data_IF_146276800240
#
_entry.id   IF_146276800240
#
_cell.length_a   1.000
_cell.length_b   1.000
_cell.length_c   1.000
_cell.angle_alpha   90.00
_cell.angle_beta   90.00
_cell.angle_gamma   90.00
#
_symmetry.space_group_name_H-M   'P 1'
#
loop_
_entity.id
_entity.type
_entity.pdbx_description
1 polymer ?
#
# COMPACT_ATOMS: atom_id res chain seq x y z
N UNK A 1 28.02 8.16 -15.47
CA UNK A 1 27.03 9.09 -15.37
C UNK A 1 25.21 8.56 -15.11
N UNK A 2 25.32 9.05 -13.31
CA UNK A 2 24.06 9.03 -12.85
C UNK A 2 22.99 8.89 -13.31
N UNK A 3 22.15 8.22 -13.09
CA UNK A 3 20.37 8.03 -13.58
C UNK A 3 19.60 8.62 -13.05
N UNK A 4 19.73 9.67 -12.44
CA UNK A 4 18.55 11.06 -11.97
C UNK A 4 18.64 11.90 -12.52
N UNK A 5 17.75 11.97 -12.93
CA UNK A 5 17.09 12.92 -13.68
C UNK A 5 17.01 14.52 -12.98
N UNK A 6 17.71 15.51 -13.52
CA UNK A 6 17.67 16.70 -12.95
C UNK A 6 16.37 17.64 -12.86
N UNK A 7 15.93 18.09 -11.75
CA UNK A 7 14.83 19.65 -11.90
C UNK A 7 15.29 20.75 -11.40
N UNK A 8 14.61 21.79 -11.75
CA UNK A 8 14.92 22.95 -11.24
C UNK A 8 14.87 23.22 -10.08
N UNK A 9 13.58 22.20 -9.33
CA UNK A 9 13.38 22.40 -8.12
C UNK A 9 14.64 21.38 -7.24
N UNK A 10 15.36 22.74 -6.47
CA UNK A 10 16.19 22.13 -6.53
C UNK A 10 16.83 20.69 -5.36
N UNK A 11 15.54 20.76 -4.20
CA UNK A 11 15.69 19.66 -3.40
C UNK A 11 14.93 18.47 -3.87
N UNK A 12 14.74 18.21 -5.26
CA UNK A 12 14.07 17.14 -6.06
C UNK A 12 15.94 16.46 -6.41
N UNK A 13 17.03 17.08 -6.51
CA UNK A 13 17.95 16.88 -7.14
C UNK A 13 19.06 15.97 -5.69
N UNK A 14 18.80 15.39 -4.88
CA UNK A 14 19.32 14.33 -3.60
C UNK A 14 19.25 12.97 -4.02
N UNK A 15 20.29 12.44 -3.59
CA UNK A 15 20.26 10.76 -3.74
C UNK A 15 19.21 10.43 -2.50
N UNK A 16 18.74 11.30 -1.89
CA UNK A 16 17.76 10.64 -0.49
C UNK A 16 16.45 11.12 -0.55
N UNK A 17 16.41 11.90 -1.10
CA UNK A 17 14.99 12.52 -1.64
C UNK A 17 13.87 11.39 -2.20
N UNK A 18 12.77 11.04 -1.51
CA UNK A 18 11.89 10.21 -2.30
C UNK A 18 11.34 10.81 -3.37
N UNK A 19 11.45 12.03 -4.31
CA UNK A 19 10.80 12.78 -4.69
C UNK A 19 11.50 13.57 -5.92
N UNK A 20 12.25 12.99 -6.38
CA UNK A 20 13.46 13.11 -7.83
C UNK A 20 12.54 13.66 -8.57
N UNK A 21 12.63 14.12 -10.00
CA UNK A 21 11.75 14.07 -11.35
C UNK A 21 12.17 12.76 -11.60
N UNK A 22 12.34 11.51 -11.43
CA UNK A 22 12.13 10.35 -11.99
C UNK A 22 10.90 9.80 -11.08
N UNK A 23 10.29 10.35 -9.99
CA UNK A 23 9.52 9.82 -9.39
C UNK A 23 8.05 10.24 -9.37
N UNK A 24 7.98 11.68 -9.34
CA UNK A 24 6.65 12.64 -9.62
C UNK A 24 5.25 11.72 -9.25
N UNK A 25 5.43 11.54 -7.85
CA UNK A 25 4.27 10.39 -7.58
C UNK A 25 3.15 11.81 -7.16
N UNK A 26 1.38 10.99 -7.08
CA UNK A 26 0.37 11.67 -7.15
C UNK A 26 -0.03 12.07 -5.52
N UNK A 27 -0.68 13.12 -5.21
CA UNK A 27 -1.38 12.80 -3.84
C UNK A 27 -2.42 14.17 -3.74
N UNK A 28 -2.94 13.85 -2.84
CA UNK A 28 -4.11 15.11 -2.58
C UNK A 28 -3.78 15.84 -1.01
N UNK A 29 -4.10 17.11 -1.80
CA UNK A 29 -3.67 17.96 -0.10
C UNK A 29 -4.05 19.07 -0.02
N UNK A 30 -4.26 19.52 1.03
CA UNK A 30 -5.11 21.25 1.07
C UNK A 30 -3.50 21.92 2.11
N UNK A 31 -3.96 23.61 2.05
CA UNK A 31 -3.00 24.20 3.09
C UNK A 31 -4.75 25.17 4.01
N UNK A 32 -4.01 25.53 4.74
CA UNK A 32 -4.62 26.78 5.68
C UNK A 32 -5.35 27.39 4.73
N UNK A 33 -4.96 27.62 3.62
CA UNK A 33 -5.48 28.82 2.60
C UNK A 33 -6.41 27.67 1.93
N UNK A 34 -5.91 26.81 1.32
CA UNK A 34 -6.65 26.20 0.34
C UNK A 34 -7.10 24.38 0.37
N UNK A 35 -8.09 24.76 -0.13
CA UNK A 35 -9.16 23.41 -0.04
C UNK A 35 -8.34 22.78 -0.31
N UNK A 36 -8.64 20.87 -0.33
CA UNK A 36 -8.01 19.95 -0.81
C UNK A 36 -8.08 19.97 -2.43
N UNK A 37 -7.14 19.32 -3.44
CA UNK A 37 -6.92 19.39 -4.51
C UNK A 37 -5.85 18.07 -4.74
N UNK A 38 -5.48 18.20 -6.14
CA UNK A 38 -4.89 16.77 -6.62
C UNK A 38 -3.67 17.62 -6.58
N UNK A 39 -2.62 17.11 -6.44
CA UNK A 39 -0.88 17.45 -6.14
C UNK A 39 0.10 16.43 -6.70
N UNK A 40 1.35 17.24 -7.18
CA UNK A 40 2.50 16.05 -7.46
C UNK A 40 3.80 16.28 -6.35
N UNK A 41 4.56 15.75 -5.95
CA UNK A 41 5.17 15.32 -4.92
C UNK A 41 6.48 15.57 -5.93
N UNK A 42 7.23 16.47 -5.71
CA UNK A 42 9.06 17.27 -6.27
C UNK A 42 9.66 17.53 -5.49
N UNK A 43 10.92 16.70 -4.64
CA UNK A 43 11.87 17.68 -3.58
C UNK A 43 11.24 17.62 -2.59
N UNK A 44 10.90 18.66 -2.13
CA UNK A 44 10.36 19.49 -0.75
C UNK A 44 9.26 20.25 -1.09
N UNK A 45 8.76 19.73 -2.29
CA UNK A 45 7.62 20.97 -2.89
C UNK A 45 6.30 19.92 -3.30
N UNK A 46 5.13 20.49 -3.13
CA UNK A 46 4.04 19.96 -4.34
C UNK A 46 3.79 20.68 -4.95
N UNK A 47 3.45 20.24 -6.59
CA UNK A 47 2.83 21.35 -7.47
C UNK A 47 1.11 21.02 -7.48
N UNK A 48 0.56 22.37 -7.16
CA UNK A 48 -0.65 22.33 -6.86
C UNK A 48 -1.70 21.66 -9.09
N UNK A 49 -1.97 21.09 -8.88
CA UNK A 49 -2.32 20.51 -10.35
C UNK A 49 -3.44 21.03 -10.47
N UNK A 50 -4.75 21.13 -9.94
CA UNK A 50 -6.05 22.33 -9.97
C UNK A 50 -5.33 23.09 -10.87
N UNK A 51 -4.21 24.06 -10.30
CA UNK A 51 -4.04 25.21 -10.70
C UNK A 51 -3.07 25.20 -12.33
N UNK A 52 -2.51 24.46 -12.39
CA UNK A 52 -1.37 23.93 -13.06
C UNK A 52 -2.97 23.80 -14.72
N UNK A 53 -3.33 22.78 -14.35
CA UNK A 53 -4.29 22.69 -15.17
C UNK A 53 -5.35 23.97 -15.69
N UNK A 54 -6.17 24.83 -14.73
CA UNK A 54 -6.35 26.04 -15.42
C UNK A 54 -5.35 26.94 -15.58
N UNK A 55 -4.27 26.73 -15.42
CA UNK A 55 -3.00 27.57 -16.44
C UNK A 55 -2.59 26.58 -17.90
N UNK A 56 -3.58 25.92 -18.01
CA UNK A 56 -3.07 25.03 -19.24
C UNK A 56 -1.74 24.42 -19.75
N UNK A 57 -1.02 24.04 -18.16
CA UNK A 57 -0.11 23.64 -18.49
C UNK A 57 0.17 22.29 -18.39
N UNK A 58 -0.32 21.42 -17.51
CA UNK A 58 -1.52 19.86 -18.02
C UNK A 58 -1.43 19.06 -19.72
N UNK A 59 -2.06 19.70 -19.96
CA UNK A 59 -2.60 18.93 -21.13
C UNK A 59 -3.70 17.98 -21.01
N UNK A 60 -4.58 17.89 -19.80
CA UNK A 60 -5.55 17.65 -19.36
C UNK A 60 -6.58 18.95 -19.15
N UNK A 61 -8.32 18.50 -19.51
CA UNK A 61 -9.02 19.25 -19.74
C UNK A 61 -10.09 18.29 -18.12
N UNK A 62 -10.68 19.27 -17.39
CA UNK A 62 -11.38 19.11 -16.04
C UNK A 62 -11.40 17.53 -15.90
N UNK A 63 -10.19 17.08 -15.73
CA UNK A 63 -9.62 15.93 -14.53
C UNK A 63 -9.16 16.23 -13.41
N UNK A 64 -8.56 17.20 -13.22
CA UNK A 64 -8.09 17.64 -12.00
C UNK A 64 -8.70 18.76 -11.16
N UNK A 65 -10.22 18.73 -11.39
CA UNK A 65 -11.18 19.64 -10.78
C UNK A 65 -11.16 18.92 -9.40
N UNK A 66 -11.58 17.88 -9.29
CA UNK A 66 -11.90 17.48 -7.89
C UNK A 66 -10.56 17.08 -6.94
N UNK A 67 -10.83 16.73 -5.86
CA UNK A 67 -9.83 16.43 -4.58
C UNK A 67 -9.81 14.92 -4.34
N UNK A 68 -9.53 14.12 -6.16
CA UNK A 68 -9.29 12.86 -5.84
C UNK A 68 -8.85 12.80 -7.62
N UNK A 69 -7.47 11.40 -7.57
CA UNK A 69 -7.17 11.12 -8.96
C UNK A 69 -7.94 9.91 -9.74
N UNK A 70 -8.77 9.76 -9.42
CA UNK A 70 -9.85 9.01 -9.81
C UNK A 70 -10.19 9.62 -11.23
N UNK A 71 -10.98 10.86 -11.72
CA UNK A 71 -10.45 10.82 -12.89
C UNK A 71 -10.01 10.99 -14.27
N UNK A 72 -8.40 10.82 -13.67
CA UNK A 72 -7.26 11.03 -14.37
C UNK A 72 -7.16 9.16 -14.12
N UNK A 73 -7.12 8.49 -13.74
CA UNK A 73 -6.81 7.28 -13.18
C UNK A 73 -8.15 6.59 -14.59
N UNK A 74 -9.23 6.87 -14.22
CA UNK A 74 -10.45 6.70 -15.38
C UNK A 74 -10.48 6.97 -16.96
N UNK A 75 -9.10 7.94 -17.14
CA UNK A 75 -8.81 8.40 -18.47
C UNK A 75 -8.08 7.63 -19.49
N UNK A 76 -7.35 6.54 -18.47
CA UNK A 76 -6.73 5.34 -19.28
C UNK A 76 -4.90 5.65 -19.52
N UNK A 77 -4.20 4.59 -19.35
CA UNK A 77 -2.67 4.66 -19.50
C UNK A 77 -2.29 5.75 -20.52
N UNK A 78 -2.77 6.13 -21.53
CA UNK A 78 -2.39 7.54 -22.51
C UNK A 78 -2.08 8.56 -22.51
N UNK A 79 -3.45 8.89 -21.09
CA UNK A 79 -3.47 10.09 -20.21
C UNK A 79 -2.65 10.31 -19.39
N UNK A 80 -2.18 9.06 -18.77
CA UNK A 80 -1.10 8.83 -17.46
C UNK A 80 0.22 9.18 -17.89
N UNK A 81 0.26 8.60 -19.06
CA UNK A 81 2.02 8.83 -19.42
C UNK A 81 2.20 10.27 -20.30
N UNK A 82 0.87 10.45 -20.54
CA UNK A 82 1.21 11.86 -21.33
C UNK A 82 1.31 13.11 -20.38
N UNK A 83 0.35 12.99 -19.37
CA UNK A 83 0.56 13.76 -18.31
C UNK A 83 2.15 13.59 -17.33
N UNK A 84 2.60 12.74 -17.32
CA UNK A 84 3.79 12.38 -16.71
C UNK A 84 5.05 13.01 -17.63
N UNK A 85 5.15 12.58 -18.92
CA UNK A 85 5.66 13.07 -19.97
C UNK A 85 5.67 14.99 -19.86
N UNK A 86 4.58 15.29 -19.83
CA UNK A 86 4.22 16.75 -19.63
C UNK A 86 5.18 17.13 -18.34
N UNK A 87 4.63 16.61 -16.89
CA UNK A 87 5.55 17.43 -16.53
C UNK A 87 6.86 17.02 -15.97
N UNK A 88 7.51 16.28 -16.85
CA UNK A 88 9.18 15.72 -16.66
C UNK A 88 9.25 16.99 -17.47
N UNK A 89 8.82 17.43 -18.69
CA UNK A 89 9.17 18.39 -19.29
C UNK A 89 9.57 19.80 -18.60
N UNK A 90 8.01 20.43 -17.99
CA UNK A 90 7.89 21.41 -17.48
C UNK A 90 8.70 21.53 -15.87
N UNK A 91 9.08 20.09 -15.31
CA UNK A 91 10.07 20.22 -13.74
C UNK A 91 11.83 20.17 -14.58
N UNK A 92 12.16 19.52 -15.56
CA UNK A 92 13.74 19.56 -15.77
C UNK A 92 14.34 20.49 -15.19
N UNK A 93 15.47 20.93 -15.14
CA UNK A 93 16.89 21.20 -15.36
C UNK A 93 16.24 22.27 -16.62
N UNK A 94 16.33 23.66 -16.92
CA UNK A 94 16.44 24.18 -18.06
C UNK A 94 15.12 24.42 -18.54
N UNK A 95 13.77 24.20 -17.73
CA UNK A 95 12.65 24.35 -18.24
C UNK A 95 12.18 25.43 -19.23
N UNK A 96 11.41 26.05 -19.62
CA UNK A 96 11.25 27.41 -20.67
C UNK A 96 9.79 27.73 -19.62
N UNK A 97 9.17 26.83 -19.12
CA UNK A 97 7.51 27.60 -18.33
C UNK A 97 7.63 27.50 -17.02
N UNK A 98 9.05 27.56 -16.34
CA UNK A 98 9.39 27.56 -15.05
C UNK A 98 9.24 28.95 -14.36
N UNK A 99 8.69 29.62 -14.86
CA UNK A 99 8.03 30.86 -13.96
C UNK A 99 6.24 31.13 -14.42
N UNK A 100 5.72 30.40 -15.28
CA UNK A 100 4.47 29.85 -14.79
C UNK A 100 3.90 29.06 -13.46
N UNK A 101 4.86 27.89 -13.43
CA UNK A 101 4.99 26.90 -12.52
C UNK A 101 5.30 27.14 -11.27
N UNK A 102 6.52 27.52 -10.97
CA UNK A 102 7.00 27.96 -9.78
C UNK A 102 6.07 28.96 -8.65
N UNK A 103 5.30 29.50 -9.21
CA UNK A 103 3.99 30.16 -8.46
C UNK A 103 3.33 29.26 -7.74
N UNK A 104 2.89 27.87 -8.72
CA UNK A 104 2.16 27.01 -8.31
C UNK A 104 2.52 25.97 -7.08
N UNK A 105 3.94 25.83 -6.58
CA UNK A 105 5.03 25.17 -6.06
C UNK A 105 4.36 25.58 -4.26
N UNK A 106 4.48 24.96 -3.39
CA UNK A 106 4.63 24.98 -1.92
C UNK A 106 5.00 24.00 -1.49
N UNK A 107 5.98 24.18 0.12
CA UNK A 107 6.01 23.55 0.55
C UNK A 107 5.63 21.77 1.09
N UNK A 108 5.78 21.05 1.32
CA UNK A 108 5.11 19.59 1.17
C UNK A 108 4.94 20.00 3.38
N UNK A 109 5.61 20.42 3.81
CA UNK A 109 5.71 20.61 5.28
C UNK A 109 4.51 21.67 5.58
N UNK A 110 4.15 22.56 4.72
CA UNK A 110 2.60 23.13 5.14
C UNK A 110 1.46 22.69 4.10
N UNK A 111 1.55 21.30 3.85
CA UNK A 111 0.46 20.78 3.44
C UNK A 111 -0.16 19.73 4.70
N UNK A 112 -1.24 19.61 4.44
CA UNK A 112 -2.08 18.23 5.22
C UNK A 112 -2.93 17.25 3.97
N UNK A 113 -2.13 16.34 4.01
CA UNK A 113 -2.28 15.30 2.65
C UNK A 113 -3.49 14.41 3.31
N UNK A 114 -4.40 14.03 2.61
CA UNK A 114 -5.59 13.24 2.38
C UNK A 114 -5.16 11.96 1.48
N UNK A 115 -6.47 11.12 2.02
CA UNK A 115 -6.85 9.92 0.65
C UNK A 115 -6.63 10.34 -0.64
N UNK A 116 -5.47 9.78 -1.43
CA UNK A 116 -5.12 10.23 -3.05
C UNK A 116 -6.30 9.90 -3.68
N UNK A 117 -7.09 8.91 -3.65
CA UNK A 117 -8.43 8.81 -4.65
C UNK A 117 -9.52 8.42 -3.57
N UNK A 118 -10.52 8.07 -4.00
CA UNK A 118 -12.10 7.45 -3.65
C UNK A 118 -11.81 6.13 -3.82
N UNK A 119 -11.25 5.65 -2.65
CA UNK A 119 -11.07 3.81 -2.35
C UNK A 119 -12.58 3.18 -2.92
N UNK A 120 -12.63 2.56 -3.96
CA UNK A 120 -13.92 2.43 -4.86
C UNK A 120 -14.58 0.50 -3.49
N UNK A 121 -13.74 -0.25 -4.30
CA UNK A 121 -12.98 -1.34 -3.02
C UNK A 121 -12.36 -1.71 -2.86
N UNK A 122 -12.20 -2.40 -1.77
CA UNK A 122 -10.76 -3.22 -1.21
C UNK A 122 -11.08 -4.83 -1.43
N UNK A 123 -9.59 -5.39 -1.87
CA UNK A 123 -9.68 -6.66 -2.13
C UNK A 123 -8.08 -7.01 -1.06
N UNK A 124 -8.08 -7.76 -0.39
CA UNK A 124 -6.71 -8.24 0.00
C UNK A 124 -6.24 -9.69 -0.07
N UNK A 125 -5.29 -9.48 -0.64
CA UNK A 125 -4.81 -10.87 -1.22
C UNK A 125 -4.12 -11.85 0.40
N UNK A 126 -2.84 -12.75 -0.05
CA UNK A 126 -2.16 -13.23 0.47
C UNK A 126 -1.26 -14.08 -0.15
N UNK A 127 -0.33 -13.22 -0.70
CA UNK A 127 0.61 -13.41 -1.75
C UNK A 127 2.15 -13.66 -1.40
N UNK A 128 1.87 -13.56 -0.44
CA UNK A 128 3.99 -13.67 0.34
C UNK A 128 3.74 -15.18 0.95
N UNK A 129 4.66 -15.74 0.23
CA UNK A 129 4.82 -17.42 0.22
C UNK A 129 5.55 -17.37 1.80
N UNK A 130 6.13 -16.72 1.79
CA UNK A 130 7.15 -16.75 3.31
C UNK A 130 5.51 -16.32 4.61
N UNK A 131 5.59 -15.62 4.21
CA UNK A 131 4.03 -15.04 5.30
C UNK A 131 2.98 -16.65 5.84
N UNK A 132 2.56 -16.85 4.56
CA UNK A 132 1.93 -18.36 4.38
C UNK A 132 2.32 -19.42 5.09
N UNK A 133 3.52 -19.63 4.62
CA UNK A 133 4.15 -21.04 5.50
C UNK A 133 4.41 -20.49 7.28
N UNK A 134 4.64 -19.65 7.31
CA UNK A 134 5.07 -18.89 8.48
C UNK A 134 3.69 -19.09 9.47
N UNK A 135 2.51 -18.56 8.87
CA UNK A 135 1.58 -18.53 9.93
C UNK A 135 0.81 -19.89 9.83
N UNK A 136 1.06 -20.55 8.62
CA UNK A 136 0.47 -22.23 8.42
C UNK A 136 1.25 -22.96 9.63
N UNK A 137 2.56 -22.80 9.44
CA UNK A 137 3.54 -23.45 10.42
C UNK A 137 2.76 -23.02 12.08
N UNK A 138 2.65 -21.93 12.63
CA UNK A 138 2.14 -21.65 13.45
C UNK A 138 0.94 -22.50 14.11
N UNK A 139 -0.50 -22.29 13.19
CA UNK A 139 -1.99 -22.65 13.11
C UNK A 139 -1.49 -24.33 12.47
N UNK A 140 -0.98 -25.03 12.30
CA UNK A 140 -1.55 -26.22 11.55
C UNK A 140 0.02 -27.20 11.77
N UNK A 141 1.18 -26.61 11.93
CA UNK A 141 2.66 -27.54 11.62
C UNK A 141 3.31 -27.00 10.65
N UNK A 142 4.51 -27.32 10.54
CA UNK A 142 5.02 -26.98 9.85
C UNK A 142 5.03 -27.86 8.46
N UNK A 143 4.78 -29.57 8.55
CA UNK A 143 4.21 -30.34 6.66
C UNK A 143 2.59 -29.69 6.44
N UNK A 144 1.75 -29.25 7.14
CA UNK A 144 0.84 -28.81 6.42
C UNK A 144 0.33 -26.80 6.41
N UNK A 145 1.73 -26.25 6.31
CA UNK A 145 1.56 -24.81 6.26
C UNK A 145 1.07 -24.27 5.38
N UNK A 146 1.56 -24.71 4.17
CA UNK A 146 0.71 -24.09 3.00
C UNK A 146 -0.84 -24.89 2.48
N UNK A 147 -2.28 -24.33 2.87
CA UNK A 147 -3.40 -24.83 2.24
C UNK A 147 -3.08 -25.32 0.88
N UNK A 148 -3.68 -26.47 0.58
CA UNK A 148 -3.74 -27.28 -1.06
C UNK A 148 -3.61 -26.23 -2.41
N UNK A 149 -4.56 -25.24 -1.93
CA UNK A 149 -4.83 -24.07 -3.26
C UNK A 149 -3.89 -22.98 -2.79
N UNK A 150 -3.14 -22.70 -2.00
CA UNK A 150 -2.07 -22.04 -2.06
C UNK A 150 -0.89 -21.20 -3.17
N UNK A 151 -0.38 -22.82 -3.55
CA UNK A 151 0.66 -22.43 -4.81
C UNK A 151 0.11 -22.46 -6.20
N UNK A 152 -1.60 -22.81 -6.60
CA UNK A 152 -2.03 -22.95 -8.05
C UNK A 152 -2.83 -21.44 -7.70
N UNK A 153 -3.50 -20.56 -6.88
CA UNK A 153 -4.17 -19.72 -6.98
C UNK A 153 -4.11 -18.09 -5.96
N UNK A 154 -3.59 -17.18 -6.43
CA UNK A 154 -3.56 -15.82 -5.66
C UNK A 154 -4.98 -16.06 -4.95
N UNK A 155 -5.19 -16.62 -3.74
CA UNK A 155 -6.15 -16.40 -2.63
C UNK A 155 -5.77 -14.79 -1.95
N UNK A 156 -7.47 -14.39 -1.85
CA UNK A 156 -7.73 -13.58 -1.21
C UNK A 156 -9.26 -13.04 -1.13
N UNK A 157 -9.47 -12.10 -0.16
CA UNK A 157 -11.02 -12.03 0.58
C UNK A 157 -11.72 -10.49 -0.06
N UNK A 158 -12.58 -9.80 0.52
CA UNK A 158 -13.15 -8.79 0.54
C UNK A 158 -12.92 -7.98 1.27
N UNK A 159 -11.81 -7.22 1.39
CA UNK A 159 -11.92 -6.09 2.64
C UNK A 159 -12.89 -4.97 2.87
N UNK A 160 -12.46 -4.16 3.99
CA UNK A 160 -13.16 -3.25 4.21
C UNK A 160 -13.12 -1.76 3.75
N UNK A 161 -13.29 -0.81 2.43
CA UNK A 161 -13.12 -0.02 2.14
C UNK A 161 -13.21 0.93 2.70
N UNK A 162 -14.71 1.25 3.57
CA UNK A 162 -14.79 2.16 4.60
C UNK A 162 -13.93 2.73 5.26
N UNK A 163 -13.07 1.72 5.49
CA UNK A 163 -12.44 2.42 6.96
C UNK A 163 -10.50 1.90 6.13
N UNK A 164 -10.55 2.00 4.84
CA UNK A 164 -9.10 2.51 4.51
C UNK A 164 -9.17 4.46 4.41
N UNK A 165 -8.01 3.94 5.52
CA UNK A 165 -7.57 5.76 6.04
C UNK A 165 -6.34 6.35 5.53
N UNK A 166 -5.98 7.58 5.59
CA UNK A 166 -4.74 7.85 5.12
C UNK A 166 -3.63 7.90 6.04
N UNK A 167 -2.28 8.09 6.23
CA UNK A 167 -1.18 8.16 7.03
C UNK A 167 -1.11 9.08 7.42
N UNK A 168 -0.99 9.00 9.24
CA UNK A 168 -1.14 9.65 10.05
C UNK A 168 -2.62 9.90 10.82
N UNK A 169 -3.67 9.40 10.22
CA UNK A 169 -4.51 8.56 10.99
C UNK A 169 -4.62 7.98 12.24
N UNK A 170 -5.21 8.25 13.44
CA UNK A 170 -4.56 7.80 14.60
C UNK A 170 -5.75 6.44 14.51
N UNK A 171 -5.07 5.28 14.84
CA UNK A 171 -5.97 3.79 14.70
C UNK A 171 -6.50 3.16 16.44
N UNK A 172 -7.97 3.37 16.23
CA UNK A 172 -8.57 2.92 17.66
C UNK A 172 -8.29 1.13 18.22
N UNK A 173 -8.00 1.31 19.09
CA UNK A 173 -7.40 -0.76 19.31
C UNK A 173 -9.02 -1.08 19.66
N UNK A 174 -9.69 -2.10 18.56
CA UNK A 174 -10.62 -2.66 18.17
C UNK A 174 -11.59 -3.17 19.85
N UNK A 175 -12.38 -3.20 19.93
CA UNK A 175 -13.27 -4.22 20.92
C UNK A 175 -13.79 -5.28 20.03
N UNK A 176 -13.83 -6.53 20.82
CA UNK A 176 -14.26 -8.11 19.71
C UNK A 176 -14.87 -8.90 21.01
N UNK A 177 -15.00 -9.66 20.24
CA UNK A 177 -15.08 -11.59 20.77
C UNK A 177 -13.56 -12.01 21.05
N UNK A 178 -13.36 -12.93 22.13
CA UNK A 178 -11.97 -13.73 21.80
C UNK A 178 -12.17 -14.92 22.57
N UNK A 179 -11.92 -15.54 22.08
CA UNK A 179 -12.05 -16.77 23.04
C UNK A 179 -10.63 -17.78 23.13
N UNK A 180 -10.27 -17.86 25.07
CA UNK A 180 -9.24 -18.65 25.16
C UNK A 180 -9.30 -20.16 25.03
N UNK A 181 -8.23 -20.89 24.52
CA UNK A 181 -8.29 -22.34 24.26
C UNK A 181 -8.99 -23.03 24.94
N UNK A 182 -9.42 -22.69 26.78
CA UNK A 182 -9.67 -23.45 27.59
C UNK A 182 -11.10 -22.65 28.35
N UNK A 183 -11.88 -21.45 27.85
CA UNK A 183 -12.74 -21.34 27.51
C UNK A 183 -14.25 -21.44 27.60
N UNK A 184 -15.27 -22.01 28.22
CA UNK A 184 -16.37 -22.37 28.08
C UNK A 184 -17.04 -21.52 26.54
N UNK A 185 -16.75 -19.96 26.83
CA UNK A 185 -17.84 -19.04 26.30
C UNK A 185 -16.94 -17.99 25.63
N UNK A 186 -16.74 -17.37 24.37
CA UNK A 186 -15.94 -16.19 24.08
C UNK A 186 -16.43 -14.73 25.45
N UNK A 187 -15.28 -13.99 25.78
CA UNK A 187 -15.42 -12.83 26.38
C UNK A 187 -15.49 -11.68 24.92
N UNK A 188 -16.02 -10.17 25.81
CA UNK A 188 -15.96 -9.26 24.77
C UNK A 188 -15.05 -8.16 25.58
N UNK A 189 -14.20 -7.86 25.15
CA UNK A 189 -13.07 -6.36 25.37
C UNK A 189 -12.04 -6.26 24.35
N UNK A 190 -11.11 -5.34 24.64
CA UNK A 190 -10.02 -5.19 24.05
C UNK A 190 -8.57 -5.59 23.39
N UNK A 191 -8.85 -6.25 21.95
CA UNK A 191 -7.60 -6.73 21.28
C UNK A 191 -6.99 -6.78 22.31
N UNK A 192 -6.12 -8.21 22.86
CA UNK A 192 -4.72 -7.85 23.31
C UNK A 192 -3.68 -8.30 22.44
N UNK A 193 -3.80 -8.72 20.86
CA UNK A 193 -2.75 -9.20 19.74
C UNK A 193 -3.14 -8.40 18.74
N UNK A 194 -3.28 -7.18 19.30
CA UNK A 194 -3.45 -6.21 17.34
C UNK A 194 -1.80 -6.13 16.78
N UNK A 195 -1.93 -5.83 15.28
CA UNK A 195 -0.49 -5.80 15.11
C UNK A 195 -0.85 -5.28 13.27
N UNK A 196 0.45 -4.62 12.51
CA UNK A 196 0.39 -4.69 11.13
C UNK A 196 0.39 -5.92 10.78
N UNK A 197 0.25 -5.62 9.30
CA UNK A 197 0.73 -5.96 7.92
C UNK A 197 1.49 -5.51 7.16
N UNK A 198 2.99 -5.68 7.27
CA UNK A 198 3.68 -4.74 6.18
C UNK A 198 2.98 -5.27 4.28
N UNK A 199 2.26 -4.39 3.72
CA UNK A 199 1.70 -4.73 2.31
C UNK A 199 2.45 -3.46 1.43
N UNK A 200 2.15 -3.82 -0.09
CA UNK A 200 1.96 -2.91 -0.88
C UNK A 200 0.28 -3.00 -1.45
N UNK A 201 -0.07 -2.20 -1.48
CA UNK A 201 -1.38 -1.63 -2.03
C UNK A 201 -1.47 -1.06 -3.87
N UNK A 202 -2.07 -2.25 -4.74
CA UNK A 202 -1.91 -1.51 -5.93
C UNK A 202 -3.16 -0.64 -6.56
N UNK A 203 -3.20 -0.45 -7.21
CA UNK A 203 -4.32 0.84 -7.64
C UNK A 203 -4.93 0.54 -8.82
N UNK A 204 -6.05 0.09 -8.83
CA UNK A 204 -6.77 -0.11 -10.47
C UNK A 204 -7.20 1.35 -10.69
N UNK A 205 -6.50 1.47 -12.25
CA UNK A 205 -6.85 2.86 -12.70
C UNK A 205 -8.08 2.65 -13.93
N UNK A 206 -8.60 1.49 -14.47
CA UNK A 206 -9.09 1.31 -15.59
C UNK A 206 -10.45 0.05 -15.58
N UNK A 207 -11.48 0.47 -15.55
CA UNK A 207 -12.19 -0.67 -15.11
C UNK A 207 -12.23 -1.37 -16.48
N UNK A 208 -12.91 -2.31 -15.60
CA UNK A 208 -13.41 -4.00 -16.42
C UNK A 208 -15.00 -4.02 -16.34
N UNK A 209 -15.48 -4.91 -17.62
CA UNK A 209 -16.93 -5.05 -17.82
C UNK A 209 -17.05 -6.56 -17.13
N UNK A 210 -18.49 -6.41 -16.41
CA UNK A 210 -18.92 -7.63 -15.18
C UNK A 210 -18.82 -8.67 -16.57
N UNK A 211 -18.88 -9.96 -15.90
CA UNK A 211 -18.30 -11.33 -17.20
C UNK A 211 -17.62 -11.32 -17.80
N UNK A 212 -16.76 -10.25 -18.04
CA UNK A 212 -16.04 -10.49 -19.03
C UNK A 212 -14.18 -10.51 -18.06
N UNK A 213 -13.59 -11.48 -17.89
CA UNK A 213 -11.97 -11.62 -17.50
C UNK A 213 -11.38 -10.76 -17.97
N UNK A 214 -10.21 -10.61 -17.43
CA UNK A 214 -8.93 -9.86 -17.78
C UNK A 214 -7.83 -10.78 -17.73
N UNK A 215 -7.05 -10.68 -18.99
CA UNK A 215 -5.94 -11.59 -18.76
C UNK A 215 -4.64 -10.72 -18.35
N UNK A 216 -3.87 -11.49 -17.26
CA UNK A 216 -2.42 -11.05 -16.65
C UNK A 216 -1.92 -9.71 -17.36
N UNK A 217 -1.94 -9.93 -18.85
CA UNK A 217 -1.59 -8.11 -19.22
C UNK A 217 -2.10 -7.49 -19.51
N UNK A 218 -3.36 -7.28 -19.46
CA UNK A 218 -4.48 -6.69 -19.48
C UNK A 218 -4.49 -6.11 -17.89
N UNK A 219 -4.32 -6.85 -17.04
CA UNK A 219 -4.41 -6.39 -15.72
C UNK A 219 -3.52 -5.60 -15.75
N UNK A 220 -1.88 -5.51 -15.99
CA UNK A 220 -0.79 -5.18 -15.75
C UNK A 220 -1.24 -3.51 -16.52
N UNK A 221 -1.71 -3.41 -17.54
CA UNK A 221 -1.94 -1.79 -17.70
C UNK A 221 -3.13 -0.89 -16.94
N UNK A 222 -4.36 -2.22 -16.31
CA UNK A 222 -4.98 -1.68 -15.62
C UNK A 222 -4.80 -1.15 -14.58
N UNK A 223 -3.21 -1.45 -13.86
CA UNK A 223 -2.97 -0.77 -12.77
C UNK A 223 -2.37 0.44 -12.92
N UNK A 224 -2.69 1.08 -11.95
CA UNK A 224 -2.03 2.94 -12.40
C UNK A 224 -0.86 2.98 -11.37
N UNK A 225 -1.04 2.11 -9.97
CA UNK A 225 0.10 2.44 -9.11
C UNK A 225 0.09 1.71 -7.83
N UNK A 226 0.76 2.64 -6.83
CA UNK A 226 1.18 1.71 -5.62
C UNK A 226 1.30 3.03 -4.51
N UNK A 227 0.83 2.28 -3.51
CA UNK A 227 1.25 2.51 -2.20
C UNK A 227 1.34 1.75 -1.12
N UNK A 228 2.43 2.27 -0.12
CA UNK A 228 2.34 1.14 0.97
C UNK A 228 0.84 0.93 1.20
N UNK A 229 0.95 -0.19 2.41
CA UNK A 229 -0.61 -0.26 2.66
C UNK A 229 0.06 -0.95 4.50
N UNK A 230 -0.77 -0.81 5.24
CA UNK A 230 -0.38 -1.27 7.02
C UNK A 230 -2.05 -1.99 6.82
N UNK A 231 -2.47 -3.04 6.41
CA UNK A 231 -3.54 -3.65 7.11
C UNK A 231 -3.80 -4.31 8.67
N UNK A 232 -4.01 -3.47 9.75
CA UNK A 232 -4.01 -3.68 10.82
C UNK A 232 -4.89 -5.02 11.39
N UNK A 233 -4.68 -5.39 11.91
CA UNK A 233 -4.63 -6.50 12.24
C UNK A 233 -5.15 -7.20 13.82
N UNK A 234 -6.51 -7.69 14.63
CA UNK A 234 -6.47 -7.79 15.92
C UNK A 234 -6.53 -9.54 15.56
N UNK A 235 -5.16 -9.99 15.94
CA UNK A 235 -5.40 -11.44 16.26
C UNK A 235 -5.69 -12.49 16.59
N UNK A 236 -6.21 -11.96 17.86
CA UNK A 236 -7.31 -12.78 19.05
C UNK A 236 -8.73 -13.19 18.64
N UNK A 237 -9.16 -11.18 18.22
CA UNK A 237 -10.69 -11.47 16.90
C UNK A 237 -9.94 -12.77 16.13
N UNK A 238 -9.54 -12.50 15.15
CA UNK A 238 -9.62 -13.26 14.08
C UNK A 238 -9.32 -14.83 14.04
N UNK A 239 -8.55 -14.97 15.64
CA UNK A 239 -8.85 -16.38 15.39
C UNK A 239 -9.78 -16.94 16.22
N UNK A 240 -10.91 -16.30 16.23
CA UNK A 240 -12.62 -16.65 16.97
C UNK A 240 -13.35 -16.31 15.49
N UNK A 241 -13.17 -15.34 15.09
CA UNK A 241 -14.06 -15.43 14.06
C UNK A 241 -13.86 -16.20 12.78
N UNK A 242 -12.64 -16.14 12.50
CA UNK A 242 -12.38 -16.09 10.62
C UNK A 242 -12.81 -17.72 10.23
N UNK A 243 -13.51 -18.36 11.04
CA UNK A 243 -14.06 -20.11 10.38
C UNK A 243 -15.78 -20.16 10.42
N UNK A 244 -15.78 -20.10 8.82
CA UNK A 244 -15.56 -20.80 7.72
C UNK A 244 -15.28 -19.49 6.53
N UNK A 245 -15.61 -18.26 7.47
CA UNK A 245 -15.50 -17.14 6.27
C UNK A 245 -14.70 -16.35 5.68
N UNK A 246 -13.83 -16.32 6.56
CA UNK A 246 -12.43 -15.46 6.31
C UNK A 246 -12.57 -14.33 7.12
N UNK A 247 -11.35 -13.59 7.49
CA UNK A 247 -11.23 -12.43 8.46
C UNK A 247 -12.30 -11.40 8.02
N UNK A 248 -12.74 -10.70 9.43
CA UNK A 248 -14.00 -9.85 9.32
C UNK A 248 -13.61 -8.43 10.61
N UNK A 249 -14.00 -8.77 11.61
CA UNK A 249 -14.13 -7.42 12.52
C UNK A 249 -12.71 -7.28 12.87
N UNK A 250 -11.93 -8.54 12.55
CA UNK A 250 -10.51 -7.92 13.15
C UNK A 250 -9.37 -7.71 12.24
N UNK A 251 -10.29 -6.98 10.92
CA UNK A 251 -9.51 -6.37 9.67
C UNK A 251 -10.38 -5.23 9.63
N UNK A 252 -11.44 -5.21 9.38
CA UNK A 252 -12.58 -4.10 9.20
C UNK A 252 -12.60 -2.72 10.13
N UNK A 253 -11.60 -3.05 10.85
CA UNK A 253 -11.67 -1.34 11.57
C UNK A 253 -10.50 -0.45 11.42
N UNK A 254 -9.72 -1.33 10.80
CA UNK A 254 -8.89 0.04 9.76
C UNK A 254 -7.73 -0.59 8.98
N UNK A 255 -6.90 0.28 7.85
CA UNK A 255 -6.24 -0.34 7.00
C UNK A 255 -5.99 0.72 6.75
N UNK A 256 -4.22 1.13 6.57
CA UNK A 256 -3.71 2.64 6.30
C UNK A 256 -2.87 2.31 5.30
N UNK A 257 -3.19 3.77 4.70
CA UNK A 257 -2.14 3.51 2.76
C UNK A 257 -1.01 4.39 3.53
N UNK A 258 -0.18 4.94 2.41
CA UNK A 258 0.36 6.04 2.38
C UNK A 258 0.00 7.00 1.16
N UNK A 259 0.13 8.57 1.51
CA UNK A 259 -0.63 9.34 0.63
C UNK A 259 -0.21 9.91 -0.57
N UNK A 260 0.87 9.43 -1.16
CA UNK A 260 1.66 9.36 -2.50
C UNK A 260 1.32 7.82 -3.58
N UNK A 261 0.71 8.17 -4.29
CA UNK A 261 0.28 7.15 -5.39
C UNK A 261 1.93 7.30 -6.19
N UNK A 262 2.31 6.58 -6.42
CA UNK A 262 3.85 5.88 -7.35
C UNK A 262 3.46 5.52 -8.26
N UNK A 263 3.73 6.03 -9.57
CA UNK A 263 3.17 5.31 -10.92
C UNK A 263 3.80 4.20 -11.10
N UNK A 264 2.83 2.94 -11.95
CA UNK A 264 3.66 1.81 -12.34
C UNK A 264 4.65 2.19 -13.51
N UNK A 265 4.81 3.26 -14.30
CA UNK A 265 5.56 4.17 -15.11
C UNK A 265 6.89 4.44 -14.42
N UNK A 266 6.30 4.87 -13.39
CA UNK A 266 7.70 5.13 -12.24
C UNK A 266 8.58 4.12 -11.65
N UNK A 267 7.61 2.91 -11.27
CA UNK A 267 8.35 1.55 -10.93
C UNK A 267 9.20 1.04 -12.29
N UNK A 268 8.85 1.26 -13.36
CA UNK A 268 9.61 0.65 -14.68
C UNK A 268 10.42 -0.15 -14.87
N UNK A 269 11.42 0.81 -14.49
CA UNK A 269 12.94 0.85 -14.09
C UNK A 269 13.45 -0.26 -13.74
N UNK A 270 12.81 -0.69 -12.58
CA UNK A 270 12.92 -1.27 -11.41
C UNK A 270 12.11 -3.22 -11.34
N UNK A 271 11.64 -3.22 -12.83
CA UNK A 271 10.90 -4.53 -12.90
C UNK A 271 11.44 -5.51 -12.08
N UNK A 272 11.26 -6.52 -11.33
CA UNK A 272 11.72 -8.05 -10.99
C UNK A 272 10.79 -8.47 -10.85
N UNK A 273 11.72 -9.86 -11.32
CA UNK A 273 10.48 -11.48 -11.55
C UNK A 273 9.79 -11.46 -10.32
N UNK A 274 9.29 -12.77 -10.53
CA UNK A 274 8.60 -13.47 -9.15
C UNK A 274 9.72 -14.10 -8.96
N UNK A 275 9.57 -14.47 -7.90
CA UNK A 275 10.29 -16.16 -7.10
C UNK A 275 10.21 -16.89 -7.76
N UNK A 276 11.01 -17.94 -8.14
CA UNK A 276 10.82 -19.26 -8.92
C UNK A 276 9.86 -20.14 -8.76
N UNK A 277 8.60 -20.27 -9.08
CA UNK A 277 7.05 -21.37 -8.91
C UNK A 277 8.09 -22.64 -8.36
N UNK A 278 7.03 -23.52 -7.00
CA UNK A 278 7.31 -24.90 -7.23
C UNK A 278 6.77 -25.63 -8.01
N UNK A 279 5.23 -25.04 -8.36
CA UNK A 279 4.39 -25.67 -8.99
C UNK A 279 3.61 -24.84 -10.46
N UNK A 280 3.93 -25.52 -11.77
CA UNK A 280 3.08 -24.84 -12.75
C UNK A 280 1.94 -23.96 -12.81
N UNK A 281 1.53 -22.82 -12.93
CA UNK A 281 0.71 -22.17 -13.12
C UNK A 281 -0.31 -22.39 -14.18
N UNK A 282 -1.85 -22.78 -14.03
CA UNK A 282 -2.52 -22.49 -15.11
C UNK A 282 -1.87 -21.59 -16.44
N UNK A 283 -2.30 -21.25 -17.55
CA UNK A 283 -2.03 -20.73 -18.92
C UNK A 283 -2.75 -18.94 -18.39
N UNK A 284 -3.76 -19.08 -17.65
CA UNK A 284 -4.36 -17.76 -17.16
C UNK A 284 -3.68 -16.95 -16.24
N UNK A 285 -2.85 -17.45 -15.62
CA UNK A 285 -2.25 -16.65 -14.76
C UNK A 285 -0.29 -16.39 -15.34
N UNK A 286 -0.03 -17.15 -16.40
CA UNK A 286 0.98 -16.73 -16.88
C UNK A 286 1.71 -15.55 -17.21
N UNK A 287 2.82 -15.51 -16.83
CA UNK A 287 3.57 -13.68 -17.12
C UNK A 287 4.80 -14.06 -18.02
N UNK A 288 4.42 -12.88 -18.97
CA UNK A 288 5.45 -12.92 -20.12
C UNK A 288 6.36 -11.92 -19.91
N UNK A 289 6.32 -10.94 -18.84
CA UNK A 289 7.36 -10.00 -17.95
C UNK A 289 7.70 -10.44 -16.61
N UNK A 290 8.54 -9.59 -15.97
CA UNK A 290 8.88 -9.17 -14.66
C UNK A 290 7.18 -8.64 -14.42
N UNK A 291 6.81 -9.68 -13.07
CA UNK A 291 5.71 -9.17 -12.47
C UNK A 291 5.40 -7.74 -10.60
N UNK A 292 6.57 -7.89 -10.53
CA UNK A 292 6.94 -7.22 -9.54
C UNK A 292 8.39 -5.89 -9.93
N UNK A 293 8.35 -5.33 -8.36
CA UNK A 293 9.48 -4.32 -8.69
C UNK A 293 10.19 -4.46 -7.55
N UNK A 294 11.83 -4.02 -7.49
CA UNK A 294 12.85 -3.84 -6.70
C UNK A 294 12.40 -2.96 -5.52
N UNK A 295 11.46 -2.64 -4.93
CA UNK A 295 10.73 -1.83 -3.94
C UNK A 295 11.45 -2.46 -2.42
N UNK A 296 12.75 -1.54 -1.94
CA UNK A 296 13.28 -1.90 -0.52
C UNK A 296 12.30 -1.43 0.35
N UNK A 297 11.83 -2.60 1.62
CA UNK A 297 10.56 -1.97 2.48
C UNK A 297 11.16 -2.01 3.98
N UNK A 298 10.08 -1.20 4.80
CA UNK A 298 10.96 -1.21 6.13
C UNK A 298 10.05 -1.24 7.49
N UNK A 299 9.68 -1.24 8.32
CA UNK A 299 8.84 -0.94 9.23
C UNK A 299 9.93 -0.28 10.02
N UNK A 300 9.25 0.68 10.93
CA UNK A 300 9.99 1.37 12.50
C UNK A 300 8.50 1.19 13.63
N UNK A 301 8.54 0.94 14.92
CA UNK A 301 8.36 1.02 15.92
C UNK A 301 8.61 2.10 16.48
N UNK A 302 8.07 2.91 16.75
CA UNK A 302 8.38 4.04 18.04
C UNK A 302 10.03 4.70 17.30
N UNK A 303 10.20 4.50 15.89
CA UNK A 303 11.32 5.12 15.42
C UNK A 303 12.39 4.38 15.06
N UNK A 304 12.31 2.93 15.96
CA UNK A 304 13.14 2.05 15.60
C UNK A 304 12.61 0.73 14.85
N UNK A 305 13.51 0.37 13.99
CA UNK A 305 13.69 -0.51 12.34
C UNK A 305 13.40 -1.82 13.68
N UNK A 306 12.47 -2.55 13.11
CA UNK A 306 11.90 -3.96 13.38
C UNK A 306 11.75 -4.92 12.17
N UNK A 307 11.62 -4.27 11.11
CA UNK A 307 12.25 -4.65 9.71
C UNK A 307 12.60 -4.65 9.15
N UNK A 308 13.30 -5.41 7.87
CA UNK A 308 13.73 -5.05 6.59
C UNK A 308 13.63 -6.15 5.52
N UNK A 309 12.39 -5.71 4.48
CA UNK A 309 12.47 -6.82 3.54
C UNK A 309 11.83 -6.18 1.70
N UNK A 310 11.39 -6.71 1.13
CA UNK A 310 11.95 -6.37 -0.21
C UNK A 310 10.13 -6.73 -0.70
N UNK A 311 9.69 -5.89 -2.05
CA UNK A 311 8.18 -6.17 -2.69
C UNK A 311 8.28 -7.40 -3.33
N UNK A 312 9.79 -7.77 -3.65
CA UNK A 312 9.99 -8.63 -4.82
C UNK A 312 10.19 -10.47 -4.30
N UNK A 313 9.89 -9.61 -2.89
CA UNK A 313 9.22 -11.29 -2.17
C UNK A 313 7.84 -11.86 -2.35
N UNK A 314 7.06 -11.35 -2.54
CA UNK A 314 5.49 -11.82 -2.99
C UNK A 314 5.92 -12.55 -4.12
N UNK A 315 4.90 -13.64 -4.05
CA UNK A 315 4.90 -14.97 -4.72
C UNK A 315 4.24 -14.82 -6.25
N UNK A 316 3.12 -13.70 -5.49
CA UNK A 316 2.14 -13.17 -7.08
C UNK A 316 2.10 -12.18 -7.07
N UNK A 317 2.25 -11.86 -8.10
CA UNK A 317 2.57 -10.27 -8.68
C UNK A 317 0.71 -9.72 -8.46
N UNK A 318 0.66 -8.64 -8.46
CA UNK A 318 -0.52 -7.65 -8.82
C UNK A 318 -1.47 -7.93 -10.07
N UNK A 319 -0.80 -7.82 -10.62
CA UNK A 319 -1.31 -8.14 -12.23
C UNK A 319 -2.45 -9.96 -12.22
N UNK A 320 -1.00 -10.95 -11.79
CA UNK A 320 -1.92 -11.79 -11.56
C UNK A 320 -3.07 -12.36 -10.22
N UNK A 321 -3.17 -11.52 -9.26
CA UNK A 321 -3.84 -11.06 -8.11
C UNK A 321 -5.28 -10.41 -9.00
N UNK A 322 -4.81 -9.34 -9.88
CA UNK A 322 -6.46 -8.79 -10.34
C UNK A 322 -6.58 -9.57 -11.46
N UNK A 323 -5.70 -10.26 -12.01
CA UNK A 323 -6.42 -11.06 -13.43
C UNK A 323 -7.42 -12.75 -12.92
N UNK A 324 -6.62 -13.09 -11.58
CA UNK A 324 -7.44 -14.28 -10.81
C UNK A 324 -9.04 -13.08 -10.20
N UNK A 325 -8.84 -11.92 -9.85
CA UNK A 325 -10.03 -11.62 -8.80
C UNK A 325 -11.07 -11.23 -10.12
N UNK A 326 -10.65 -11.06 -11.92
CA UNK A 326 -11.43 -11.14 -12.79
C UNK A 326 -11.75 -12.41 -13.52
N UNK A 327 -11.26 -12.96 -12.98
CA UNK A 327 -11.81 -14.26 -13.91
C UNK A 327 -12.65 -14.84 -14.09
N UNK A 328 -13.73 -14.68 -12.85
CA UNK A 328 -15.32 -15.30 -12.59
C UNK A 328 -15.82 -14.16 -13.00
N UNK A 329 -15.96 -13.28 -13.73
CA UNK A 329 -16.71 -11.89 -14.55
C UNK A 329 -16.73 -10.96 -13.00
N UNK A 330 -15.82 -10.94 -12.21
CA UNK A 330 -15.71 -9.78 -11.37
C UNK A 330 -15.41 -8.36 -11.78
N UNK A 331 -16.45 -7.82 -11.89
CA UNK A 331 -16.33 -6.05 -12.49
C UNK A 331 -14.97 -5.32 -11.58
N UNK A 332 -13.83 -4.77 -12.14
CA UNK A 332 -13.10 -4.28 -11.83
C UNK A 332 -13.66 -2.58 -11.74
N UNK A 333 -13.23 -1.94 -10.62
CA UNK A 333 -13.67 -0.48 -10.81
C UNK A 333 -12.42 0.72 -10.60
N UNK A 334 -12.33 1.95 -11.24
CA UNK A 334 -11.39 2.63 -11.40
C UNK A 334 -11.64 3.46 -9.78
N UNK A 335 -10.19 3.11 -9.28
CA UNK A 335 -9.90 3.49 -7.81
C UNK A 335 -10.17 1.77 -6.71
N UNK A 336 -10.26 0.56 -7.11
CA UNK A 336 -10.00 -0.69 -6.75
C UNK A 336 -8.86 -0.66 -6.20
N UNK A 337 -9.08 -1.01 -4.30
CA UNK A 337 -7.51 -1.17 -3.90
C UNK A 337 -7.16 -2.47 -3.80
N UNK A 338 -5.97 -3.33 -4.20
CA UNK A 338 -5.71 -4.47 -4.14
C UNK A 338 -4.30 -4.42 -3.26
N UNK A 339 -4.54 -5.26 -1.86
CA UNK A 339 -3.66 -5.08 -0.92
C UNK A 339 -3.00 -6.86 -1.48
N UNK A 340 -1.62 -6.30 -1.16
CA UNK A 340 -0.82 -7.89 -1.48
C UNK A 340 -1.00 -8.92 -0.75
N UNK A 341 -1.53 -8.86 0.62
CA UNK A 341 -1.00 -9.47 1.47
C UNK A 341 0.51 -9.07 2.01
N UNK A 342 0.90 -9.67 3.54
CA UNK A 342 2.08 -9.21 4.36
C UNK A 342 3.02 -9.92 3.42
N UNK A 343 4.10 -8.89 3.15
CA UNK A 343 5.35 -8.98 2.79
C UNK A 343 6.48 -9.56 3.81
N UNK A 344 6.53 -10.75 3.70
CA UNK A 344 7.84 -11.18 4.59
C UNK A 344 9.24 -11.98 3.89
N UNK A 345 10.62 -11.86 3.55
CA UNK A 345 11.56 -12.62 3.55
C UNK A 345 11.54 -13.42 4.45
N UNK A 346 12.76 -14.55 4.10
CA UNK A 346 12.86 -16.12 4.63
C UNK A 346 13.57 -15.81 6.04
N UNK A 347 14.13 -14.51 6.42
CA UNK A 347 14.96 -14.18 7.53
C UNK A 347 14.22 -13.67 8.51
N UNK A 348 14.57 -14.01 10.01
CA UNK A 348 13.67 -13.30 10.82
C UNK A 348 13.60 -11.95 10.92
N UNK A 349 14.10 -11.14 10.63
CA UNK A 349 14.06 -9.31 10.38
C UNK A 349 13.91 -8.37 9.17
N UNK A 350 12.92 -10.29 7.89
CA UNK A 350 12.42 -9.80 6.67
C UNK A 350 11.16 -9.79 7.32
N UNK A 351 10.39 -10.25 8.31
CA UNK A 351 8.94 -10.78 8.56
C UNK A 351 8.27 -9.88 8.50
N UNK A 352 7.10 -9.54 7.86
CA UNK A 352 6.00 -8.79 7.77
C UNK A 352 4.74 -8.36 8.91
N UNK A 353 5.16 -9.12 9.82
CA UNK A 353 3.81 -8.55 11.01
C UNK A 353 4.67 -8.85 12.28
N UNK A 354 4.18 -8.63 13.25
CA UNK A 354 4.32 -8.87 14.68
C UNK A 354 3.85 -10.06 15.04
N UNK A 355 3.27 -10.68 14.44
CA UNK A 355 2.82 -12.43 14.57
C UNK A 355 3.88 -12.93 14.76
N UNK A 356 4.32 -12.55 13.17
CA UNK A 356 5.44 -13.62 12.66
C UNK A 356 7.42 -13.31 13.18
N UNK A 357 7.18 -12.05 13.70
CA UNK A 357 8.33 -11.42 14.12
C UNK A 357 8.53 -12.03 15.93
N UNK A 358 7.62 -11.86 16.32
CA UNK A 358 7.36 -12.80 17.71
C UNK A 358 6.92 -13.65 17.96
N UNK A 359 6.77 -14.88 17.07
CA UNK A 359 6.38 -15.83 16.97
C UNK A 359 5.24 -16.71 17.91
N UNK A 360 4.40 -15.61 17.44
CA UNK A 360 2.93 -15.54 18.07
C UNK A 360 3.54 -15.24 19.86
N UNK A 361 4.20 -14.43 19.94
CA UNK A 361 4.28 -13.73 21.47
C UNK A 361 5.21 -15.11 22.15
N UNK A 362 5.61 -15.71 21.53
CA UNK A 362 6.58 -16.47 21.90
C UNK A 362 7.89 -16.08 22.52
N UNK A 363 8.77 -15.60 21.27
CA UNK A 363 9.81 -14.83 21.43
C UNK A 363 9.97 -13.08 20.74
N UNK A 364 9.46 -12.23 22.07
CA UNK A 364 8.88 -11.06 22.13
C UNK A 364 10.73 -10.49 21.26
N UNK A 365 10.18 -9.39 20.57
CA UNK A 365 11.39 -8.39 20.01
C UNK A 365 11.91 -7.53 21.09
N UNK A 366 12.86 -6.91 20.48
CA UNK A 366 13.36 -5.90 21.00
C UNK A 366 13.38 -4.67 20.74
N UNK A 367 12.74 -3.31 20.63
CA UNK A 367 12.16 -2.00 20.50
C UNK A 367 13.04 -0.61 21.07
N UNK A 368 13.96 -0.19 20.56
CA UNK A 368 14.61 -0.16 21.49
C UNK A 368 15.27 -0.63 22.82
N UNK A 369 14.94 0.11 23.89
CA UNK A 369 15.17 -0.68 25.15
C UNK A 369 14.06 -1.63 25.93
N UNK A 370 13.12 -1.18 25.01
CA UNK A 370 11.71 -2.17 25.60
C UNK A 370 11.68 -3.46 24.32
N UNK A 371 11.08 -4.40 25.00
CA UNK A 371 10.14 -5.91 23.93
C UNK A 371 9.28 -5.62 23.97
N UNK A 372 8.69 -6.04 22.44
CA UNK A 372 7.34 -5.90 21.80
C UNK A 372 6.81 -7.48 21.46
N UNK A 373 6.07 -7.93 21.85
CA UNK A 373 5.30 -9.13 21.40
C UNK A 373 3.86 -9.01 20.42
N UNK A 374 3.31 -8.19 20.52
CA UNK A 374 2.56 -7.19 19.60
C UNK A 374 2.29 -5.66 20.32
N UNK A 375 1.26 -5.00 19.62
CA UNK A 375 1.09 -3.42 19.95
C UNK A 375 0.42 -2.93 21.08
N UNK A 376 1.15 -1.74 21.63
CA UNK A 376 0.57 -1.86 22.92
C UNK A 376 -0.04 -0.17 22.49
N UNK A 377 -0.69 0.35 23.71
CA UNK A 377 -1.47 1.62 23.30
C UNK A 377 -0.28 2.49 23.10
N UNK A 378 -0.23 3.53 22.15
CA UNK A 378 0.60 4.70 22.99
C UNK A 378 1.48 4.21 21.34
N UNK A 379 2.25 3.06 20.98
CA UNK A 379 3.11 2.95 19.71
C UNK A 379 2.54 3.62 18.73
N UNK A 380 3.83 3.77 17.93
CA UNK A 380 3.79 4.56 16.00
C UNK A 380 4.28 3.62 15.79
N UNK A 381 3.49 2.88 14.24
CA UNK A 381 4.31 2.31 13.61
C UNK A 381 4.24 3.11 12.40
N UNK A 382 5.33 2.94 11.56
CA UNK A 382 5.94 3.64 10.56
C UNK A 382 5.87 2.60 9.10
N UNK A 383 5.46 2.25 8.13
CA UNK A 383 5.82 1.50 6.98
C UNK A 383 6.53 2.62 5.88
N UNK A 384 7.46 2.21 5.77
CA UNK A 384 8.14 2.91 4.72
C UNK A 384 8.96 2.47 3.32
N UNK A 385 8.95 2.94 2.18
CA UNK A 385 9.67 2.07 0.95
C UNK A 385 9.84 3.07 -0.03
N UNK A 386 10.87 2.57 -1.05
CA UNK A 386 11.88 2.72 -1.96
C UNK A 386 12.36 2.02 -3.29
N UNK A 387 12.46 2.18 -4.19
CA UNK A 387 13.46 1.83 -5.15
C UNK A 387 14.25 2.19 -5.31
N UNK A 388 15.62 1.69 -5.42
CA UNK A 388 16.68 2.79 -5.49
C UNK A 388 17.45 2.28 -7.35
N UNK A 389 17.27 3.66 -7.25
CA UNK A 389 18.53 3.96 -8.90
C UNK A 389 20.05 4.27 -8.74
N UNK A 390 20.43 4.65 -9.78
CA UNK A 390 21.90 4.54 -9.92
C UNK A 390 21.65 6.46 -9.21
N UNK A 391 22.29 6.53 -8.34
CA UNK A 391 22.19 8.26 -7.64
C UNK A 391 20.89 8.72 -7.29
N UNK A 392 19.50 8.05 -6.91
CA UNK A 392 18.36 8.25 -7.00
C UNK A 392 17.38 7.59 -5.89
N UNK A 393 16.39 7.40 -5.38
CA UNK A 393 15.42 7.06 -5.14
C UNK A 393 13.92 6.96 -5.40
N UNK A 394 13.12 6.26 -5.94
CA UNK A 394 11.55 6.58 -6.10
C UNK A 394 11.33 5.87 -4.60
N UNK A 395 10.58 6.95 -4.06
CA UNK A 395 10.18 6.51 -2.61
C UNK A 395 8.16 6.96 -2.89
N UNK A 396 7.74 6.21 -1.72
CA UNK A 396 6.36 6.29 -1.26
C UNK A 396 6.12 7.28 -0.61
N UNK A 397 7.06 7.70 0.40
CA UNK A 397 6.93 8.56 1.77
C UNK A 397 6.75 7.28 2.93
N UNK A 398 5.88 8.00 3.90
CA UNK A 398 5.64 7.26 5.07
C UNK A 398 4.17 6.37 4.84
N UNK A 399 3.78 5.45 5.70
CA UNK A 399 2.31 5.47 5.92
C UNK A 399 2.70 4.87 7.13
N UNK A 400 1.89 5.85 8.26
CA UNK A 400 2.20 5.72 9.80
C UNK A 400 0.98 5.83 10.70
N UNK A 401 0.74 5.23 11.38
CA UNK A 401 -0.55 5.40 12.34
C UNK A 401 -0.07 5.32 14.07
N UNK A 402 -1.06 5.90 14.84
CA UNK A 402 -0.78 5.76 16.21
C UNK A 402 -1.89 5.00 16.96
N UNK A 403 -1.37 3.97 17.57
CA UNK A 403 -2.67 3.18 18.42
C UNK A 403 -3.05 4.29 19.48
N UNK A 404 -4.37 3.73 19.24
CA UNK A 404 -5.36 4.83 20.79
C UNK A 404 -5.86 3.75 21.60
N UNK A 405 -6.02 4.12 22.83
CA UNK A 405 -6.43 3.00 23.67
C UNK A 405 -8.24 2.78 23.32
N UNK A 406 -8.41 1.54 23.16
CA UNK A 406 -10.11 0.74 22.91
C UNK A 406 -10.94 1.96 24.13
N UNK A 407 -12.54 2.44 23.44
CA UNK A 407 -13.59 2.68 23.64
C UNK A 407 -13.92 2.00 24.85
N UNK A 408 -14.44 3.07 25.62
CA UNK A 408 -15.07 2.53 26.63
C UNK A 408 -16.73 1.72 26.04
N UNK A 409 -16.96 1.08 26.02
CA UNK A 409 -18.00 -0.24 25.88
C UNK A 409 -19.58 0.39 25.93
N UNK A 410 -20.02 1.26 25.61
CA UNK A 410 -21.45 1.38 25.92
C UNK A 410 -22.45 0.17 27.01
N UNK A 411 -22.17 0.44 28.49
CA UNK A 411 -23.39 -0.61 29.08
C UNK A 411 -24.47 -0.11 28.84
N UNK A 412 -25.06 -0.56 28.04
CA UNK A 412 -26.77 -0.66 28.17
C UNK A 412 -27.20 -0.77 29.13
N UNK A 413 -27.70 0.70 29.49
CA UNK A 413 -28.77 1.12 30.51
C UNK A 413 -29.80 0.45 30.10
N UNK A 414 -30.06 -0.87 30.75
CA UNK A 414 -31.25 -1.80 31.38
C UNK A 414 -32.51 -1.24 31.25
#
# INVERSE_FOLDING_TARGET
MTGLKRSWVASANTAETDFPLNNLPYGVFSTNTLGARCGVAIGDQVLDMARAEEAGLTGTQDLLQEAAWNPVMAAGPSVWSALRARLMELLKEGAEEREKLEPLLMPIADAQLHMPFRVAEYTDFYAGKQHAQNVGTMFRGPENALPPNWLHIPIGYIGRASTVVVSGTDIRRPVGQTKAKDAEAPGFGPSQRLDIELEMGAIVGTPSQMGQPVTVAEAREMIFGYVLLNDWSARDLQAWEYQPLGPFQAKAFATSISPWIVTAEALAPFAAPTPPRDLPLLPYLQEDAPGLYDVALGVEMNGHVISRTNMRELYYSSAQQLAHHASSGCAMRTGDLLGSGTISGQAPDSYGSLLEMSWGGQTPIRVGDETRSFIEDGDILTLTGHARGDGYRVGFGACSGRILPAPDFPKETI
#
